data_IF_659481953249
#
_entry.id   IF_659481953249
#
_cell.length_a   1.000
_cell.length_b   1.000
_cell.length_c   1.000
_cell.angle_alpha   90.00
_cell.angle_beta   90.00
_cell.angle_gamma   90.00
#
_symmetry.space_group_name_H-M   'P 1'
#
loop_
_entity.id
_entity.type
_entity.pdbx_description
1 polymer ?
#
# COMPACT_ATOMS: atom_id res chain seq x y z
N UNK A 1 14.11 -40.18 22.89
CA UNK A 1 12.82 -40.21 22.85
C UNK A 1 12.06 -41.38 21.57
N UNK A 2 11.20 -41.62 22.37
CA UNK A 2 10.71 -43.34 21.50
C UNK A 2 9.90 -42.71 20.09
N UNK A 3 10.53 -43.63 18.84
CA UNK A 3 10.16 -44.30 18.03
C UNK A 3 8.35 -43.77 17.62
N UNK A 4 7.77 -43.99 17.97
CA UNK A 4 6.41 -43.69 18.85
C UNK A 4 6.00 -41.70 19.01
N UNK A 5 6.53 -41.63 19.43
CA UNK A 5 6.28 -39.84 20.05
C UNK A 5 7.20 -39.43 19.03
N UNK A 6 8.23 -39.85 18.39
CA UNK A 6 8.76 -38.81 17.26
C UNK A 6 7.71 -39.09 15.97
N UNK A 7 7.14 -39.75 15.07
CA UNK A 7 6.18 -40.36 14.43
C UNK A 7 4.84 -39.31 14.81
N UNK A 8 4.47 -39.06 16.33
CA UNK A 8 3.30 -38.19 16.51
C UNK A 8 3.72 -36.87 16.36
N UNK A 9 4.89 -36.34 16.87
CA UNK A 9 5.58 -34.73 16.64
C UNK A 9 5.44 -34.84 15.04
N UNK A 10 5.85 -35.16 14.41
CA UNK A 10 5.96 -35.47 12.51
C UNK A 10 4.37 -35.10 12.13
N UNK A 11 3.19 -36.14 12.60
CA UNK A 11 1.91 -35.74 12.41
C UNK A 11 1.22 -34.42 12.50
N UNK A 12 1.91 -33.71 14.15
CA UNK A 12 1.16 -32.81 14.44
C UNK A 12 1.86 -31.72 13.76
N UNK A 13 3.40 -31.43 13.75
CA UNK A 13 3.87 -30.77 12.66
C UNK A 13 3.34 -30.36 11.55
N UNK A 14 3.19 -31.90 10.59
CA UNK A 14 2.15 -31.78 9.23
C UNK A 14 0.95 -31.17 9.41
N UNK A 15 0.05 -31.11 10.43
CA UNK A 15 -1.22 -30.68 10.71
C UNK A 15 -1.46 -29.18 11.11
N UNK A 16 -0.34 -28.61 11.54
CA UNK A 16 0.19 -27.46 11.64
C UNK A 16 0.45 -26.91 10.72
N UNK A 17 1.53 -27.02 9.82
CA UNK A 17 1.92 -26.33 8.56
C UNK A 17 0.98 -26.17 7.67
N UNK A 18 -0.17 -27.44 7.41
CA UNK A 18 -1.56 -27.18 6.30
C UNK A 18 -2.17 -26.34 7.35
N UNK A 19 -2.58 -25.89 8.15
CA UNK A 19 -3.08 -24.67 8.63
C UNK A 19 -2.28 -23.39 8.69
N UNK A 20 -1.15 -23.64 9.01
CA UNK A 20 -0.58 -21.96 8.61
C UNK A 20 -0.53 -21.80 7.03
N UNK A 21 -0.19 -22.45 5.89
CA UNK A 21 -0.90 -22.47 4.83
C UNK A 21 -1.95 -21.93 4.45
N UNK A 22 -3.32 -22.48 5.15
CA UNK A 22 -4.63 -22.11 4.77
C UNK A 22 -4.80 -20.93 5.49
N UNK A 23 -4.30 -20.38 6.70
CA UNK A 23 -4.43 -18.88 6.93
C UNK A 23 -4.06 -18.14 5.91
N UNK A 24 -2.30 -18.36 6.07
CA UNK A 24 -1.79 -18.04 4.56
C UNK A 24 -2.34 -17.18 3.13
N UNK A 25 -2.90 -18.92 2.98
CA UNK A 25 -4.02 -18.25 1.66
C UNK A 25 -4.95 -17.37 2.09
N UNK A 26 -5.68 -17.20 2.71
CA UNK A 26 -7.03 -16.23 3.41
C UNK A 26 -6.56 -15.26 3.69
N UNK A 27 -4.86 -14.64 4.12
CA UNK A 27 -4.77 -13.93 4.57
C UNK A 27 -4.29 -12.93 3.30
N UNK A 28 -3.50 -13.93 2.28
CA UNK A 28 -3.16 -13.37 0.75
C UNK A 28 -4.70 -12.67 -0.17
N UNK A 29 -5.18 -14.19 -0.13
CA UNK A 29 -6.79 -13.71 -0.89
C UNK A 29 -7.80 -12.24 -0.24
N UNK A 30 -7.41 -11.76 1.07
CA UNK A 30 -8.27 -10.97 1.83
C UNK A 30 -7.44 -9.83 1.26
N UNK A 31 -6.30 -9.60 1.65
CA UNK A 31 -5.13 -8.34 1.05
C UNK A 31 -5.53 -8.07 -0.10
N UNK A 32 -5.86 -9.43 -1.28
CA UNK A 32 -5.64 -8.91 -2.95
C UNK A 32 -7.34 -8.69 -3.08
N UNK A 33 -8.04 -8.95 -2.79
CA UNK A 33 -9.56 -9.02 -2.84
C UNK A 33 -10.20 -7.75 -2.72
N UNK A 34 -9.64 -7.40 -1.13
CA UNK A 34 -10.18 -5.94 -0.66
C UNK A 34 -9.28 -5.01 -0.99
N UNK A 35 -8.03 -5.59 -1.27
CA UNK A 35 -7.41 -4.51 -1.51
C UNK A 35 -6.13 -3.43 -0.27
N UNK A 36 -6.04 -4.17 0.45
CA UNK A 36 -5.71 -4.08 2.09
C UNK A 36 -4.32 -3.67 1.96
N UNK A 37 -3.49 -2.46 2.19
CA UNK A 37 -1.84 -2.38 2.04
C UNK A 37 -1.10 -2.66 3.50
N UNK A 38 -1.61 -3.92 4.42
CA UNK A 38 -0.67 -4.14 5.90
C UNK A 38 0.08 -3.84 5.57
N UNK A 39 1.55 -3.19 5.99
CA UNK A 39 2.66 -3.01 6.22
C UNK A 39 3.24 -2.93 4.70
N UNK A 40 4.99 -1.60 4.42
CA UNK A 40 5.30 -1.21 3.93
C UNK A 40 6.61 -2.18 2.74
N UNK A 41 7.20 -3.38 2.86
CA UNK A 41 8.14 -3.78 2.21
C UNK A 41 8.81 -4.94 2.02
N UNK A 42 8.50 -5.72 3.23
CA UNK A 42 9.07 -6.97 2.78
C UNK A 42 8.04 -8.29 2.62
N UNK A 43 6.45 -7.99 2.69
CA UNK A 43 5.64 -8.93 3.01
C UNK A 43 5.86 -10.03 1.97
N UNK A 44 6.09 -9.28 0.52
CA UNK A 44 5.86 -10.44 -0.14
C UNK A 44 6.78 -11.47 -0.28
N UNK A 45 8.34 -11.12 0.11
CA UNK A 45 9.18 -12.08 -0.16
C UNK A 45 9.36 -12.86 1.20
N UNK A 46 8.58 -12.00 2.45
CA UNK A 46 8.24 -13.08 3.95
C UNK A 46 7.23 -13.79 3.79
N UNK A 47 6.84 -13.60 2.44
CA UNK A 47 5.57 -14.39 2.38
C UNK A 47 5.95 -15.74 1.63
N UNK A 48 6.69 -15.79 0.32
CA UNK A 48 7.27 -16.51 -0.27
C UNK A 48 8.45 -16.94 0.74
N UNK A 49 9.21 -16.36 1.97
CA UNK A 49 10.02 -17.39 2.29
C UNK A 49 9.05 -18.11 3.61
N UNK A 50 8.04 -17.91 4.15
CA UNK A 50 7.12 -18.37 4.77
C UNK A 50 6.29 -19.49 4.15
N UNK A 51 6.12 -19.53 2.95
CA UNK A 51 4.92 -20.48 2.31
C UNK A 51 6.17 -21.67 2.02
N UNK A 52 7.49 -21.54 1.73
CA UNK A 52 8.62 -22.28 1.56
C UNK A 52 9.13 -22.78 2.71
N UNK A 53 9.07 -21.89 3.63
CA UNK A 53 9.47 -22.73 5.07
C UNK A 53 8.74 -23.80 5.26
N UNK A 54 7.63 -23.18 5.66
CA UNK A 54 6.43 -24.02 5.74
C UNK A 54 6.28 -25.69 4.95
N UNK A 55 6.45 -25.66 4.02
CA UNK A 55 6.53 -26.67 2.92
C UNK A 55 7.80 -27.66 2.86
N UNK A 56 8.80 -26.81 3.47
CA UNK A 56 9.92 -27.84 3.72
C UNK A 56 9.80 -28.13 4.86
N UNK A 57 9.44 -27.79 6.04
CA UNK A 57 8.91 -28.40 7.24
C UNK A 57 8.01 -29.32 7.22
N UNK A 58 7.15 -29.24 6.74
CA UNK A 58 6.11 -30.47 6.17
C UNK A 58 6.51 -31.30 5.52
N UNK A 59 7.47 -31.56 4.33
CA UNK A 59 8.15 -32.31 3.74
C UNK A 59 8.99 -33.24 4.65
N UNK A 60 9.35 -32.39 5.62
CA UNK A 60 10.53 -33.01 6.44
C UNK A 60 9.91 -33.96 7.30
N UNK A 61 8.79 -33.63 7.78
CA UNK A 61 8.33 -34.10 8.60
C UNK A 61 7.60 -34.96 7.96
N UNK A 62 7.06 -35.13 7.10
CA UNK A 62 6.58 -36.58 5.83
C UNK A 62 7.39 -37.47 5.76
N UNK A 63 8.68 -37.12 5.66
CA UNK A 63 9.68 -37.87 5.24
C UNK A 63 10.74 -38.69 6.34
N UNK A 64 10.33 -38.21 7.60
CA UNK A 64 10.60 -38.87 8.64
C UNK A 64 9.42 -39.73 9.37
N UNK A 65 8.52 -39.16 9.30
CA UNK A 65 7.17 -40.04 9.54
C UNK A 65 7.14 -41.27 8.14
N UNK A 66 7.22 -40.88 7.08
CA UNK A 66 7.38 -42.48 6.30
C UNK A 66 8.77 -43.14 6.57
N UNK A 67 9.78 -42.68 6.99
CA UNK A 67 10.85 -43.81 7.28
C UNK A 67 10.50 -44.20 8.29
N UNK A 68 10.18 -44.00 9.65
CA UNK A 68 10.33 -44.74 10.63
C UNK A 68 8.86 -45.56 10.90
N UNK A 69 7.80 -45.04 10.13
CA UNK A 69 6.91 -46.17 9.39
C UNK A 69 7.31 -47.49 8.94
N UNK A 70 7.91 -47.51 8.29
CA UNK A 70 8.50 -48.38 7.40
C UNK A 70 9.75 -49.03 8.01
N UNK A 71 10.65 -48.32 8.59
CA UNK A 71 10.92 -49.16 9.55
C UNK A 71 10.86 -50.08 10.85
N UNK A 72 9.56 -49.05 11.38
CA UNK A 72 8.79 -50.36 12.13
C UNK A 72 8.30 -51.40 11.69
N UNK A 73 7.55 -51.11 10.60
CA UNK A 73 7.08 -52.52 10.12
C UNK A 73 8.12 -53.14 9.82
N UNK A 74 9.17 -52.89 8.97
CA UNK A 74 10.42 -54.14 8.91
C UNK A 74 11.07 -54.78 10.45
N UNK A 75 10.82 -54.03 11.65
CA UNK A 75 11.27 -54.50 12.46
C UNK A 75 9.66 -55.24 13.30
N UNK A 76 8.62 -55.02 12.94
CA UNK A 76 7.43 -55.98 13.72
C UNK A 76 7.16 -56.84 13.15
N UNK A 77 6.76 -58.20 13.18
CA UNK A 77 5.66 -58.75 13.46
C UNK A 77 4.62 -58.69 14.26
N UNK A 78 3.32 -59.21 13.55
CA UNK A 78 2.11 -58.35 14.28
C UNK A 78 1.80 -58.28 15.65
N UNK A 79 1.59 -57.36 16.18
CA UNK A 79 0.31 -57.37 17.50
C UNK A 79 -0.51 -55.50 17.42
N UNK A 80 -1.39 -55.99 17.37
CA UNK A 80 -2.92 -55.03 17.60
C UNK A 80 -3.03 -53.74 16.91
N UNK A 81 -4.17 -53.46 16.37
CA UNK A 81 -5.19 -52.80 16.23
C UNK A 81 -5.80 -51.84 17.75
N UNK A 82 -5.47 -51.01 18.23
CA UNK A 82 -6.75 -50.25 19.72
C UNK A 82 -7.11 -49.21 18.33
N UNK A 83 -8.41 -49.34 18.33
CA UNK A 83 -9.45 -48.05 17.72
C UNK A 83 -8.91 -46.82 18.46
N UNK A 84 -9.08 -46.13 17.87
CA UNK A 84 -8.94 -44.52 18.52
C UNK A 84 -10.02 -44.58 19.12
N UNK A 85 -10.40 -44.36 20.56
CA UNK A 85 -11.59 -43.69 21.44
C UNK A 85 -11.95 -42.27 21.13
N UNK A 86 -13.14 -42.21 20.37
CA UNK A 86 -13.36 -40.59 19.93
C UNK A 86 -13.76 -39.82 21.16
N UNK A 87 -12.99 -38.95 21.44
CA UNK A 87 -13.15 -38.05 22.22
C UNK A 87 -13.76 -37.09 22.04
N UNK A 88 -14.97 -36.75 22.85
CA UNK A 88 -16.70 -35.89 22.06
C UNK A 88 -16.49 -34.61 22.72
N UNK A 89 -15.00 -33.78 22.71
CA UNK A 89 -15.08 -32.35 22.48
C UNK A 89 -14.40 -31.21 21.57
N UNK A 90 -15.22 -32.27 20.35
CA UNK A 90 -14.76 -31.43 19.06
C UNK A 90 -15.64 -29.91 19.06
N UNK A 91 -16.32 -29.57 19.69
CA UNK A 91 -17.17 -28.37 19.20
C UNK A 91 -16.33 -26.83 19.95
N UNK A 92 -16.05 -27.00 20.73
CA UNK A 92 -15.21 -25.52 20.93
C UNK A 92 -13.60 -25.28 20.22
N UNK A 93 -13.49 -26.31 19.55
CA UNK A 93 -12.43 -26.03 18.83
C UNK A 93 -12.91 -26.05 17.60
N UNK A 94 -13.25 -26.41 16.89
CA UNK A 94 -14.38 -25.65 15.54
C UNK A 94 -14.72 -24.41 15.72
N UNK A 95 -15.32 -23.96 16.58
CA UNK A 95 -15.90 -23.05 17.33
C UNK A 95 -14.51 -22.01 16.97
N UNK A 96 -13.30 -22.15 17.47
CA UNK A 96 -12.40 -21.00 17.71
C UNK A 96 -11.82 -21.05 16.54
N UNK A 97 -11.37 -22.13 15.47
CA UNK A 97 -11.20 -21.54 14.18
C UNK A 97 -11.81 -21.58 12.88
N UNK A 98 -13.57 -21.04 13.20
CA UNK A 98 -14.08 -20.83 12.84
C UNK A 98 -13.90 -18.85 12.73
N UNK A 99 -13.84 -18.51 14.24
CA UNK A 99 -13.47 -17.27 14.80
C UNK A 99 -12.69 -16.14 14.15
N UNK A 100 -11.46 -17.31 14.12
CA UNK A 100 -10.23 -16.75 13.80
C UNK A 100 -10.04 -16.23 12.96
N UNK A 101 -10.76 -16.58 11.08
CA UNK A 101 -10.88 -16.10 10.00
C UNK A 101 -11.53 -14.36 9.95
N UNK A 102 -12.66 -14.37 10.54
CA UNK A 102 -13.19 -12.89 10.88
C UNK A 102 -12.09 -12.29 11.96
N UNK A 103 -11.78 -12.25 13.02
CA UNK A 103 -10.71 -12.19 13.75
C UNK A 103 -9.67 -11.31 12.92
N UNK A 104 -8.69 -11.90 12.25
CA UNK A 104 -7.50 -11.52 11.21
C UNK A 104 -7.98 -10.77 9.92
N UNK A 105 -9.07 -10.94 9.62
CA UNK A 105 -10.01 -9.79 8.95
C UNK A 105 -10.08 -8.72 9.48
N UNK A 106 -10.64 -8.83 10.38
CA UNK A 106 -10.53 -7.16 11.14
C UNK A 106 -9.32 -6.53 11.65
N UNK A 107 -8.38 -7.71 12.26
CA UNK A 107 -7.07 -6.87 12.41
C UNK A 107 -6.21 -6.03 10.79
N UNK A 108 -6.05 -6.76 9.50
CA UNK A 108 -5.67 -6.85 8.59
C UNK A 108 -6.46 -5.17 7.65
N UNK A 109 -7.85 -5.08 8.35
CA UNK A 109 -8.31 -3.88 7.62
C UNK A 109 -8.19 -2.61 8.82
N UNK A 110 -7.91 -3.47 9.74
CA UNK A 110 -7.78 -2.18 11.09
C UNK A 110 -5.82 -1.65 10.52
N UNK A 111 -5.02 -2.55 10.55
CA UNK A 111 -3.76 -2.23 9.60
C UNK A 111 -3.87 -1.24 8.68
N UNK A 112 -4.40 -1.98 7.20
CA UNK A 112 -4.51 -0.90 6.47
C UNK A 112 -4.87 0.41 6.89
N UNK A 113 -6.34 0.55 7.32
CA UNK A 113 -6.55 2.12 7.96
C UNK A 113 -5.39 2.55 8.81
N UNK A 114 -4.79 2.36 9.61
CA UNK A 114 -3.31 2.28 10.46
C UNK A 114 -2.46 3.33 9.45
N UNK A 115 -1.94 2.45 8.63
CA UNK A 115 -0.73 2.59 7.81
C UNK A 115 -1.65 4.03 6.57
N UNK A 116 -2.68 3.89 6.04
CA UNK A 116 -3.32 4.81 5.45
C UNK A 116 -3.03 6.44 6.51
N UNK A 117 -3.76 6.21 7.46
CA UNK A 117 -3.42 7.35 9.07
C UNK A 117 -2.08 7.63 9.13
N UNK A 118 -1.03 7.12 8.78
CA UNK A 118 0.12 7.64 9.14
C UNK A 118 0.83 8.01 8.29
N UNK A 119 -0.12 7.84 6.76
CA UNK A 119 0.48 8.02 5.44
C UNK A 119 -0.28 9.79 5.47
N UNK A 120 -1.02 9.71 5.71
CA UNK A 120 -1.50 11.08 5.38
C UNK A 120 -1.05 11.73 6.11
N UNK A 121 -0.81 11.42 7.37
CA UNK A 121 -0.14 12.63 9.00
C UNK A 121 1.29 12.85 7.99
N UNK A 122 2.17 11.77 8.00
CA UNK A 122 3.38 12.48 6.90
C UNK A 122 3.12 13.14 5.59
N UNK A 123 2.31 12.89 4.77
CA UNK A 123 2.28 13.74 3.75
C UNK A 123 1.79 15.40 4.01
N UNK A 124 0.53 15.69 5.49
CA UNK A 124 0.71 16.62 5.46
C UNK A 124 1.49 17.53 6.17
N UNK A 125 2.35 16.82 7.08
CA UNK A 125 3.82 17.30 7.62
C UNK A 125 4.71 17.46 6.71
N UNK A 126 4.62 16.77 5.12
CA UNK A 126 6.02 16.77 4.81
C UNK A 126 5.55 18.47 3.59
N UNK A 127 4.12 18.39 3.84
CA UNK A 127 3.74 19.48 3.07
C UNK A 127 3.84 21.15 3.38
N UNK A 128 3.26 20.67 5.09
CA UNK A 128 3.87 21.65 5.64
C UNK A 128 5.57 22.33 5.80
N UNK A 129 6.13 21.17 6.18
CA UNK A 129 7.59 21.74 6.35
C UNK A 129 7.98 22.20 4.91
N UNK A 130 7.46 21.78 3.92
CA UNK A 130 7.99 22.32 2.55
C UNK A 130 7.51 23.29 2.59
N UNK A 131 6.44 24.07 2.74
CA UNK A 131 5.70 25.38 2.85
C UNK A 131 6.83 26.76 3.81
N UNK A 132 7.23 25.68 4.91
CA UNK A 132 7.51 26.85 5.51
C UNK A 132 9.33 27.08 5.84
N UNK A 133 10.26 25.63 4.76
CA UNK A 133 11.35 25.62 4.91
C UNK A 133 11.71 26.16 3.52
N UNK A 134 10.81 26.70 2.50
CA UNK A 134 10.99 27.27 0.96
C UNK A 134 10.21 27.92 0.84
N UNK A 135 10.10 29.13 1.55
CA UNK A 135 9.29 30.20 1.38
C UNK A 135 9.49 30.67 -0.38
N UNK A 136 10.42 31.54 -0.79
CA UNK A 136 10.71 31.68 -2.12
C UNK A 136 10.37 30.87 -3.09
N UNK A 137 10.61 29.05 -2.69
CA UNK A 137 9.72 28.25 -3.95
C UNK A 137 8.86 28.18 -4.09
N UNK A 138 7.80 28.08 -3.02
CA UNK A 138 6.28 28.11 -2.61
C UNK A 138 5.92 29.70 -3.18
N UNK A 139 6.75 30.50 -3.15
CA UNK A 139 6.11 32.10 -4.05
C UNK A 139 6.23 31.68 -5.16
N UNK A 140 7.20 31.25 -5.64
CA UNK A 140 7.46 30.93 -7.37
C UNK A 140 6.28 30.34 -8.07
N UNK A 141 5.99 28.96 -7.03
CA UNK A 141 5.20 27.95 -7.29
C UNK A 141 3.49 29.01 -7.15
N UNK A 142 3.06 29.61 -6.83
CA UNK A 142 1.74 30.31 -5.78
C UNK A 142 1.33 32.00 -8.03
N UNK A 143 2.48 32.53 -8.28
CA UNK A 143 2.61 33.15 -8.94
C UNK A 143 2.23 32.99 -10.19
N UNK A 144 1.17 32.26 -10.29
CA UNK A 144 0.75 31.81 -11.46
C UNK A 144 0.34 32.65 -12.59
N UNK A 145 1.15 32.51 -13.65
CA UNK A 145 0.65 33.32 -15.33
C UNK A 145 0.96 31.79 -16.27
N UNK A 146 0.24 31.90 -16.87
CA UNK A 146 0.41 31.17 -17.90
C UNK A 146 1.78 31.35 -18.96
N UNK A 147 2.92 31.33 -18.60
CA UNK A 147 3.97 31.59 -19.78
C UNK A 147 5.14 30.64 -19.77
N UNK A 148 5.86 30.69 -20.44
CA UNK A 148 7.71 29.72 -20.27
C UNK A 148 8.49 30.36 -19.43
N UNK A 149 8.34 31.55 -18.35
CA UNK A 149 8.87 31.24 -17.41
C UNK A 149 8.34 30.61 -16.22
N UNK A 150 7.07 31.21 -16.01
CA UNK A 150 6.36 30.18 -15.44
C UNK A 150 6.51 28.88 -15.11
N UNK A 151 6.42 28.00 -16.18
CA UNK A 151 6.46 26.73 -16.83
C UNK A 151 7.91 26.38 -16.57
N UNK A 152 8.83 27.36 -16.59
CA UNK A 152 10.14 26.38 -16.34
C UNK A 152 10.55 26.94 -15.02
N UNK A 153 10.71 27.69 -14.05
CA UNK A 153 10.81 27.94 -12.86
C UNK A 153 9.84 27.24 -11.79
N UNK A 154 8.72 26.92 -12.19
CA UNK A 154 7.63 26.10 -11.55
C UNK A 154 8.30 24.43 -11.77
N UNK A 155 8.83 23.87 -13.39
CA UNK A 155 9.24 22.63 -13.34
C UNK A 155 10.48 22.54 -12.31
N UNK A 156 11.73 23.46 -12.40
CA UNK A 156 13.10 23.76 -11.77
C UNK A 156 12.58 23.54 -9.85
N UNK A 157 11.46 24.48 -9.68
CA UNK A 157 11.09 24.44 -8.40
C UNK A 157 10.74 23.03 -7.57
N UNK A 158 9.87 22.27 -8.62
CA UNK A 158 9.05 21.16 -8.29
C UNK A 158 10.56 20.20 -8.30
N UNK A 159 11.00 20.00 -8.93
CA UNK A 159 12.41 19.06 -9.54
C UNK A 159 12.99 19.09 -8.19
N UNK A 160 13.24 20.36 -7.79
CA UNK A 160 14.79 20.59 -6.75
C UNK A 160 13.60 20.03 -5.43
N UNK A 161 12.24 20.45 -4.83
CA UNK A 161 12.08 19.99 -3.89
C UNK A 161 11.37 18.18 -3.78
N UNK A 162 11.54 17.80 -5.18
CA UNK A 162 11.28 16.29 -5.05
C UNK A 162 12.76 15.57 -4.59
N UNK A 163 13.82 16.64 -5.26
CA UNK A 163 15.43 15.85 -4.94
C UNK A 163 15.33 16.10 -3.92
N UNK A 164 14.76 16.39 -3.06
CA UNK A 164 15.43 16.91 -1.44
C UNK A 164 15.73 15.98 -0.35
N UNK A 165 14.15 15.02 -0.43
CA UNK A 165 14.29 13.93 0.51
C UNK A 165 14.20 12.66 -0.64
N UNK A 166 14.70 11.49 -0.41
CA UNK A 166 14.29 10.30 -1.06
C UNK A 166 12.85 9.65 -0.88
N UNK A 167 12.13 10.26 0.79
CA UNK A 167 10.66 9.74 0.92
C UNK A 167 9.75 10.78 0.60
N UNK A 168 10.14 11.66 -0.22
CA UNK A 168 8.86 12.89 -0.39
C UNK A 168 8.82 12.16 -1.83
N UNK A 169 6.96 12.20 -1.87
CA UNK A 169 5.91 11.69 -2.68
C UNK A 169 6.44 12.24 -3.81
N UNK A 170 5.57 12.37 -5.20
CA UNK A 170 5.82 12.80 -6.40
C UNK A 170 4.87 14.09 -6.09
N UNK A 171 5.89 15.26 -6.31
CA UNK A 171 5.27 16.55 -5.95
C UNK A 171 4.48 17.50 -7.51
N UNK A 172 3.29 17.68 -7.59
CA UNK A 172 2.71 18.58 -8.23
C UNK A 172 2.22 20.23 -8.07
N UNK A 173 1.60 21.02 -8.75
CA UNK A 173 1.01 21.91 -8.40
C UNK A 173 -0.60 21.84 -9.14
N UNK A 174 -1.90 22.18 -9.00
CA UNK A 174 -3.14 22.24 -8.87
C UNK A 174 -3.32 23.89 -9.10
N UNK A 175 -3.72 24.69 -10.35
CA UNK A 175 -4.13 25.90 -10.27
C UNK A 175 -5.64 25.70 -11.13
N UNK A 176 -6.26 26.82 -10.83
CA UNK A 176 -7.77 26.85 -11.81
C UNK A 176 -7.30 27.98 -12.84
N UNK A 177 -8.02 27.49 -14.11
CA UNK A 177 -7.76 28.57 -15.08
C UNK A 177 -8.93 28.49 -16.14
N UNK A 178 -8.79 28.87 -17.29
CA UNK A 178 -9.72 29.02 -18.36
C UNK A 178 -9.39 28.52 -19.93
N UNK A 179 -9.41 27.57 -20.46
CA UNK A 179 -9.37 27.22 -21.68
C UNK A 179 -10.48 27.18 -22.30
N UNK A 180 -10.43 27.87 -23.44
CA UNK A 180 -11.38 28.14 -24.63
C UNK A 180 -12.70 28.21 -23.64
N UNK A 181 -12.97 29.57 -23.40
CA UNK A 181 -14.05 29.83 -22.34
C UNK A 181 -14.68 28.69 -20.79
N UNK A 182 -14.05 27.78 -20.76
CA UNK A 182 -14.07 26.35 -19.93
C UNK A 182 -13.41 26.30 -18.70
N UNK A 183 -13.77 26.31 -17.62
CA UNK A 183 -12.74 26.30 -15.92
C UNK A 183 -12.51 25.07 -16.30
N UNK A 184 -11.31 25.20 -16.12
CA UNK A 184 -10.32 24.01 -15.75
C UNK A 184 -9.50 24.10 -14.81
N UNK A 185 -9.06 22.59 -14.22
CA UNK A 185 -7.91 22.64 -13.47
C UNK A 185 -6.74 22.32 -14.38
N UNK A 186 -5.39 22.99 -14.41
CA UNK A 186 -4.17 22.37 -14.89
C UNK A 186 -3.09 22.01 -13.61
N UNK A 187 -2.71 20.74 -13.46
CA UNK A 187 -1.28 20.03 -13.21
C UNK A 187 -0.32 20.57 -13.40
N UNK A 188 0.52 21.13 -12.97
CA UNK A 188 2.06 21.23 -13.42
C UNK A 188 3.04 20.25 -12.35
N UNK A 189 3.65 19.56 -12.76
CA UNK A 189 4.70 18.32 -12.37
C UNK A 189 6.21 18.30 -12.61
N UNK A 190 6.79 17.50 -12.63
CA UNK A 190 8.39 16.96 -13.11
C UNK A 190 7.83 17.41 -14.63
N UNK A 191 8.76 17.60 -15.76
CA UNK A 191 8.74 17.17 -16.94
C UNK A 191 9.95 17.27 -17.55
N UNK A 192 10.51 16.19 -18.04
CA UNK A 192 11.51 16.27 -18.51
C UNK A 192 12.49 16.99 -19.40
N UNK A 193 11.70 17.72 -19.97
CA UNK A 193 12.16 18.57 -21.43
C UNK A 193 11.94 20.34 -21.35
N UNK A 194 11.38 20.98 -20.01
CA UNK A 194 10.75 22.08 -19.92
C UNK A 194 12.12 23.06 -20.13
N UNK A 195 13.30 22.66 -19.56
CA UNK A 195 14.25 23.28 -19.70
C UNK A 195 14.73 23.65 -21.22
N UNK A 196 14.56 22.73 -22.05
CA UNK A 196 15.15 23.08 -23.72
C UNK A 196 14.07 23.70 -24.41
N UNK A 197 12.66 23.37 -24.38
CA UNK A 197 11.57 24.02 -25.14
C UNK A 197 11.62 25.45 -25.01
N UNK A 198 11.50 26.09 -26.15
CA UNK A 198 11.65 27.79 -26.35
C UNK A 198 10.20 27.82 -26.88
N UNK A 199 9.62 27.03 -27.26
CA UNK A 199 8.14 26.80 -27.46
C UNK A 199 6.96 26.94 -26.23
N UNK A 200 6.12 28.05 -26.19
CA UNK A 200 4.93 28.02 -25.08
C UNK A 200 4.10 26.55 -25.43
N UNK A 201 4.03 25.76 -24.79
CA UNK A 201 3.08 24.36 -25.22
C UNK A 201 1.54 24.88 -25.24
N UNK A 202 0.66 23.82 -25.57
CA UNK A 202 -1.00 24.18 -25.35
C UNK A 202 -0.98 24.01 -23.99
N UNK A 203 -1.89 24.23 -23.94
CA UNK A 203 -2.59 24.70 -22.25
C UNK A 203 -3.25 23.69 -21.66
N UNK A 204 -4.02 22.63 -23.43
CA UNK A 204 -4.58 21.92 -22.75
C UNK A 204 -3.68 20.50 -22.62
N UNK A 205 -2.13 20.59 -23.17
CA UNK A 205 -1.10 19.68 -22.25
C UNK A 205 -0.61 19.28 -20.77
N UNK A 206 -1.68 20.19 -20.12
CA UNK A 206 -1.55 20.31 -18.45
C UNK A 206 -2.74 20.46 -18.02
N UNK A 207 -4.29 19.86 -18.67
CA UNK A 207 -5.30 19.81 -18.23
C UNK A 207 -5.24 18.61 -17.25
N UNK A 208 -6.21 18.60 -16.18
CA UNK A 208 -5.51 18.61 -14.82
C UNK A 208 -7.58 17.09 -14.96
N UNK A 209 -7.38 15.94 -15.30
CA UNK A 209 -8.22 15.09 -15.19
C UNK A 209 -9.23 15.03 -13.80
N UNK A 210 -10.00 15.17 -13.39
CA UNK A 210 -10.64 15.03 -12.11
C UNK A 210 -12.15 14.12 -12.22
N UNK A 211 -12.13 13.22 -11.38
CA UNK A 211 -13.17 12.78 -10.85
C UNK A 211 -14.31 13.89 -10.21
N UNK A 212 -15.15 13.48 -10.38
CA UNK A 212 -16.62 14.33 -9.70
C UNK A 212 -16.57 14.81 -7.99
N UNK A 213 -16.30 14.16 -7.42
CA UNK A 213 -15.67 14.78 -6.14
C UNK A 213 -14.26 15.66 -5.76
N UNK A 214 -13.31 15.07 -6.69
CA UNK A 214 -11.89 16.22 -6.83
C UNK A 214 -12.69 17.36 -7.43
N UNK A 215 -13.17 17.42 -8.66
CA UNK A 215 -13.89 18.43 -8.87
C UNK A 215 -14.10 19.36 -8.29
N UNK A 216 -15.43 18.59 -7.32
CA UNK A 216 -15.99 19.73 -6.12
C UNK A 216 -15.47 20.18 -5.53
N UNK A 217 -13.89 18.90 -4.61
CA UNK A 217 -13.66 20.07 -4.29
C UNK A 217 -12.29 21.19 -3.95
N UNK A 218 -11.71 20.87 -5.87
CA UNK A 218 -11.35 21.76 -6.21
C UNK A 218 -11.84 23.04 -6.34
N UNK A 219 -13.05 23.09 -6.94
CA UNK A 219 -14.00 24.31 -7.07
C UNK A 219 -13.97 24.75 -5.60
N UNK A 220 -14.54 24.26 -4.41
CA UNK A 220 -14.60 24.96 -3.19
C UNK A 220 -13.00 25.71 -2.82
N UNK A 221 -12.01 24.76 -2.80
CA UNK A 221 -10.81 25.47 -2.50
C UNK A 221 -10.33 27.11 -3.43
N UNK A 222 -10.79 26.99 -4.86
CA UNK A 222 -10.51 28.34 -5.68
C UNK A 222 -11.49 28.99 -5.30
N UNK A 223 -12.67 28.54 -5.29
CA UNK A 223 -13.97 29.49 -5.17
C UNK A 223 -14.40 29.67 -3.80
N UNK A 224 -13.93 29.24 -2.80
CA UNK A 224 -14.36 29.65 -1.48
C UNK A 224 -13.21 30.10 -0.30
N UNK A 225 -11.79 29.73 -0.87
CA UNK A 225 -10.79 29.82 -0.19
C UNK A 225 -10.96 28.50 0.72
N UNK A 226 -11.44 27.38 0.57
CA UNK A 226 -11.55 25.96 1.27
C UNK A 226 -9.82 25.63 1.66
N UNK A 227 -9.68 25.35 2.86
CA UNK A 227 -8.38 25.34 2.62
C UNK A 227 -7.91 23.59 3.53
N UNK A 228 -9.19 23.11 4.23
CA UNK A 228 -8.66 21.80 4.96
C UNK A 228 -8.24 20.59 3.45
N UNK A 229 -7.12 19.96 4.09
CA UNK A 229 -6.67 19.16 2.80
C UNK A 229 -7.25 17.82 2.67
N UNK A 230 -7.70 17.53 1.31
CA UNK A 230 -8.11 16.09 0.77
C UNK A 230 -7.19 15.34 0.65
N UNK A 231 -7.36 14.09 1.18
CA UNK A 231 -6.41 12.90 1.21
C UNK A 231 -7.47 11.57 0.85
N UNK A 232 -6.61 10.71 -0.48
CA UNK A 232 -7.17 9.94 -0.82
C UNK A 232 -5.88 8.76 -0.56
N UNK A 233 -6.59 7.85 -0.38
CA UNK A 233 -6.14 6.55 -0.08
C UNK A 233 -6.84 5.44 -1.25
N UNK A 234 -6.28 4.35 -2.65
CA UNK A 234 -7.09 3.47 -2.84
C UNK A 234 -5.71 2.86 -3.35
N UNK A 235 -5.98 1.41 -3.99
CA UNK A 235 -5.20 0.69 -4.07
C UNK A 235 -3.04 0.79 -3.65
N UNK A 236 -2.73 1.37 -2.96
CA UNK A 236 -1.67 1.93 -2.85
C UNK A 236 -1.23 3.10 -3.45
N UNK A 237 -2.12 3.99 -3.80
CA UNK A 237 -1.87 4.92 -4.43
C UNK A 237 -2.53 6.51 -3.00
N UNK A 238 -1.70 7.03 -2.62
CA UNK A 238 -1.94 7.86 -1.55
C UNK A 238 -1.90 9.52 -2.71
N UNK A 239 -2.56 9.81 -2.28
CA UNK A 239 -2.81 11.44 -2.64
C UNK A 239 -3.55 12.38 -1.62
N UNK A 240 -2.51 13.39 -1.51
CA UNK A 240 -2.64 14.43 -0.99
C UNK A 240 -2.96 16.05 -1.81
N UNK A 241 -4.38 16.49 -1.59
CA UNK A 241 -4.28 18.28 -2.22
C UNK A 241 -4.81 18.99 -1.01
N UNK A 242 -3.56 19.48 -1.14
CA UNK A 242 -2.77 20.30 -0.06
C UNK A 242 -3.55 22.53 -0.50
N UNK A 243 -4.12 22.34 0.10
CA UNK A 243 -4.92 23.93 -0.55
C UNK A 243 -4.02 25.26 0.27
N UNK A 244 -3.11 26.43 -0.13
CA UNK A 244 -2.52 27.10 0.12
C UNK A 244 -2.42 28.50 -0.20
N UNK A 245 -2.77 29.18 0.75
CA UNK A 245 -2.96 30.72 -0.09
C UNK A 245 -1.68 31.62 0.27
N UNK A 246 -1.29 31.89 -0.40
CA UNK A 246 -0.03 33.15 -0.58
C UNK A 246 -0.53 34.43 -1.32
N UNK A 247 -0.20 35.66 -0.54
CA UNK A 247 -0.62 36.90 -1.21
C UNK A 247 -1.81 37.14 -1.50
N UNK A 248 -2.84 36.39 -0.85
CA UNK A 248 -3.93 36.30 -1.95
C UNK A 248 -4.35 35.35 -3.10
N UNK A 249 -3.15 34.97 -3.51
CA UNK A 249 -3.55 33.66 -4.60
C UNK A 249 -3.09 32.28 -3.80
N UNK A 250 -4.54 31.41 -4.50
CA UNK A 250 -5.30 30.40 -3.61
C UNK A 250 -4.17 29.27 -4.69
N UNK A 251 -3.74 28.17 -4.46
CA UNK A 251 -3.33 27.03 -5.18
C UNK A 251 -2.75 25.86 -4.11
N UNK A 252 -2.99 25.12 -5.40
CA UNK A 252 -2.89 23.08 -4.69
C UNK A 252 -1.32 22.96 -4.56
N UNK A 253 -0.97 22.26 -3.71
CA UNK A 253 0.34 21.30 -3.71
C UNK A 253 -0.68 19.66 -3.56
N UNK A 254 -0.01 19.29 -4.60
CA UNK A 254 -0.80 18.06 -4.93
C UNK A 254 0.60 16.82 -4.91
N UNK A 255 0.73 16.09 -3.85
CA UNK A 255 1.35 15.22 -3.70
C UNK A 255 0.57 14.18 -3.79
N UNK A 256 1.73 12.76 -4.68
CA UNK A 256 1.39 11.69 -4.53
C UNK A 256 2.09 10.62 -4.44
N UNK A 257 1.93 9.47 -3.93
CA UNK A 257 3.01 8.05 -3.95
C UNK A 257 2.63 7.08 -4.48
N UNK A 258 2.78 6.50 -4.83
CA UNK A 258 2.87 4.97 -5.31
C UNK A 258 2.93 3.79 -4.95
N UNK A 259 2.98 2.99 -4.47
CA UNK A 259 3.72 1.91 -3.53
C UNK A 259 3.48 0.81 -4.45
N UNK A 260 4.32 0.10 -5.53
CA UNK A 260 3.77 -1.32 -6.27
C UNK A 260 4.17 -2.32 -5.81
N UNK A 261 2.74 -2.83 -4.78
CA UNK A 261 2.61 -3.60 -4.33
C UNK A 261 2.67 -4.75 -5.18
N UNK A 262 3.18 -6.13 -5.38
CA UNK A 262 3.89 -6.95 -6.20
C UNK A 262 2.26 -7.78 -7.02
N UNK A 263 2.03 -6.68 -8.06
CA UNK A 263 0.97 -7.18 -8.93
C UNK A 263 1.83 -8.31 -9.92
N UNK A 264 1.86 -9.89 -9.56
CA UNK A 264 3.04 -10.39 -10.92
C UNK A 264 1.99 -10.13 -12.02
N UNK A 265 3.57 -9.95 -13.05
CA UNK A 265 3.29 -9.52 -14.56
C UNK A 265 3.32 -8.02 -14.70
N UNK A 266 3.79 -7.36 -13.73
CA UNK A 266 4.41 -5.83 -14.65
C UNK A 266 5.85 -5.57 -15.31
#
# INVERSE_FOLDING_TARGET
MNQKSIIRLCNIIGIISILLLLYWVFVYISMEVFGFKVFERNITDTFYASVIGILSLMSGALMINIMLNLTRIANKHNADTEPPSVSRHKKPVIFAFALSFPLIFAFLYAGDKLTANQKKAFLISSAKELIQDNPEKVQQLSDYIYNLQYLSKTNNAIRLLSEIDENFPSIAIVVADTVENTKVFLKFGVAYNAEKDTVLPDKKSYLFPTSKDEKAYLLEVFTKQFREPLFSAYDGKYELYYPFLYKGKMIVLYFSDHQYYGKIGS
#
